data_IF_254282322917
#
_entry.id   IF_254282322917
#
_cell.length_a   1.000
_cell.length_b   1.000
_cell.length_c   1.000
_cell.angle_alpha   90.00
_cell.angle_beta   90.00
_cell.angle_gamma   90.00
#
_symmetry.space_group_name_H-M   'P 1'
#
loop_
_entity.id
_entity.type
_entity.pdbx_description
1 polymer ?
#
# COMPACT_ATOMS: atom_id res chain seq x y z
N UNK A 1 8.30 10.45 5.28
CA UNK A 1 8.59 8.85 5.47
C UNK A 1 7.94 8.22 6.96
N UNK A 2 7.30 7.19 6.92
CA UNK A 2 6.14 6.85 7.77
C UNK A 2 6.81 6.72 9.03
N UNK A 3 6.83 6.40 10.17
CA UNK A 3 7.43 6.03 11.63
C UNK A 3 7.53 4.80 11.63
N UNK A 4 8.51 3.68 10.91
CA UNK A 4 8.06 2.48 11.03
C UNK A 4 9.77 1.92 10.28
N UNK A 5 9.82 0.15 9.87
CA UNK A 5 10.97 0.16 9.04
C UNK A 5 10.90 0.82 7.92
N UNK A 6 12.32 0.69 7.31
CA UNK A 6 12.78 0.99 6.24
C UNK A 6 13.03 -0.26 5.43
N UNK A 7 12.72 -0.93 4.55
CA UNK A 7 12.83 -2.21 3.54
C UNK A 7 13.38 -1.48 2.25
N UNK A 8 14.66 -2.66 1.49
CA UNK A 8 14.38 -2.34 0.17
C UNK A 8 14.27 -3.99 -0.42
N UNK A 9 13.66 -3.88 -2.07
CA UNK A 9 13.58 -4.83 -2.97
C UNK A 9 14.71 -4.32 -4.18
N UNK A 10 15.22 -5.15 -4.40
CA UNK A 10 15.66 -6.03 -5.44
C UNK A 10 15.60 -6.14 -6.61
N UNK A 11 15.28 -5.24 -7.58
CA UNK A 11 14.65 -5.35 -8.92
C UNK A 11 15.52 -5.87 -10.05
N UNK A 12 15.26 -7.39 -10.61
CA UNK A 12 15.85 -7.33 -11.38
C UNK A 12 15.42 -6.46 -13.17
N UNK A 13 16.39 -6.18 -14.37
CA UNK A 13 15.78 -5.43 -15.34
C UNK A 13 13.84 -5.73 -16.08
N UNK A 14 13.76 -4.64 -16.64
CA UNK A 14 12.23 -5.24 -16.66
C UNK A 14 10.93 -6.39 -15.69
N UNK A 15 11.81 -5.88 -14.29
CA UNK A 15 10.87 -6.58 -13.32
C UNK A 15 10.41 -5.43 -12.59
N UNK A 16 9.24 -5.45 -12.43
CA UNK A 16 8.13 -4.74 -11.50
C UNK A 16 7.81 -4.45 -10.26
N UNK A 17 7.67 -3.98 -9.78
CA UNK A 17 7.57 -3.45 -8.19
C UNK A 17 6.34 -2.73 -8.06
N UNK A 18 5.50 -3.00 -7.43
CA UNK A 18 3.71 -2.04 -6.77
C UNK A 18 4.27 -1.67 -5.04
N UNK A 19 4.18 -0.18 -4.94
CA UNK A 19 4.05 -0.24 -3.47
C UNK A 19 2.92 1.43 -3.51
N UNK A 20 2.54 1.61 -2.25
CA UNK A 20 1.60 2.94 -2.07
C UNK A 20 2.62 3.67 -2.26
N UNK A 21 2.03 5.32 -2.97
CA UNK A 21 2.90 6.09 -3.13
C UNK A 21 3.42 7.02 -2.03
N UNK A 22 2.60 6.98 -1.04
CA UNK A 22 3.66 7.11 0.62
C UNK A 22 4.14 6.45 1.16
N UNK A 23 4.50 5.14 0.26
CA UNK A 23 5.34 4.40 1.03
C UNK A 23 6.98 4.34 -0.02
N UNK A 24 7.21 4.63 -1.19
CA UNK A 24 7.96 5.31 -1.53
C UNK A 24 8.70 6.28 -1.10
N UNK A 25 10.38 5.84 -0.69
CA UNK A 25 11.37 6.52 -0.49
C UNK A 25 12.16 6.95 -1.20
N UNK A 26 13.39 5.99 -2.30
CA UNK A 26 14.43 6.03 -2.94
C UNK A 26 14.56 4.96 -3.91
N UNK A 27 15.06 5.48 -4.52
CA UNK A 27 15.46 4.20 -5.82
C UNK A 27 17.38 4.79 -6.04
N UNK A 28 17.75 3.48 -6.71
CA UNK A 28 18.55 3.73 -7.69
C UNK A 28 18.52 4.40 -8.69
N UNK A 29 19.35 5.34 -9.79
CA UNK A 29 19.26 6.17 -10.81
C UNK A 29 18.46 5.29 -11.96
N UNK A 30 18.69 4.18 -12.36
CA UNK A 30 18.03 3.27 -12.88
C UNK A 30 16.86 2.78 -12.95
N UNK A 31 16.30 3.23 -12.08
CA UNK A 31 14.85 2.42 -11.27
C UNK A 31 13.66 3.75 -11.96
N UNK A 32 12.52 3.50 -13.02
CA UNK A 32 12.11 4.62 -13.30
C UNK A 32 10.69 4.03 -12.10
N UNK A 33 9.88 5.30 -11.98
CA UNK A 33 8.88 5.13 -11.03
C UNK A 33 7.61 5.74 -12.03
N UNK A 34 6.52 5.23 -12.28
CA UNK A 34 5.37 5.42 -13.09
C UNK A 34 3.79 5.09 -11.89
N UNK A 35 2.95 6.11 -12.23
CA UNK A 35 1.58 5.70 -11.53
C UNK A 35 0.78 5.00 -12.48
N UNK A 36 0.86 3.61 -11.53
CA UNK A 36 -0.26 2.76 -12.38
C UNK A 36 -1.74 2.89 -11.67
N UNK A 37 -2.68 2.99 -12.52
CA UNK A 37 -4.17 3.00 -12.00
C UNK A 37 -5.09 1.72 -12.77
N UNK A 38 -4.74 0.81 -11.82
CA UNK A 38 -5.42 -1.06 -12.31
C UNK A 38 -7.37 -0.40 -11.79
N UNK A 39 -8.11 0.00 -12.42
CA UNK A 39 -9.53 -0.16 -12.34
C UNK A 39 -9.93 1.41 -12.88
N UNK A 40 -11.16 1.95 -12.31
CA UNK A 40 -11.63 2.53 -13.17
C UNK A 40 -11.58 4.19 -11.78
N UNK A 41 -10.60 4.83 -12.78
CA UNK A 41 -9.98 6.13 -12.22
C UNK A 41 -10.67 6.96 -11.10
N UNK A 42 -12.28 6.68 -11.52
CA UNK A 42 -13.02 7.46 -10.38
C UNK A 42 -12.76 7.51 -8.67
N UNK A 43 -12.74 5.71 -8.43
CA UNK A 43 -12.63 4.95 -7.10
C UNK A 43 -11.58 5.76 -6.45
N UNK A 44 -10.14 5.45 -7.01
CA UNK A 44 -8.54 5.63 -6.96
C UNK A 44 -8.63 7.29 -6.28
N UNK A 45 -8.65 8.14 -7.51
CA UNK A 45 -8.51 9.80 -6.91
C UNK A 45 -9.58 10.11 -6.12
N UNK A 46 -10.63 9.58 -5.27
CA UNK A 46 -11.61 9.92 -4.56
C UNK A 46 -10.58 9.56 -3.26
N UNK A 47 -9.65 8.43 -3.12
CA UNK A 47 -9.67 7.85 -2.20
C UNK A 47 -8.41 7.41 -1.52
N UNK A 48 -7.60 8.96 -2.79
CA UNK A 48 -6.32 9.19 -2.60
C UNK A 48 -5.23 7.79 -2.24
N UNK A 49 -5.33 6.71 -2.65
CA UNK A 49 -4.82 5.69 -2.78
C UNK A 49 -4.76 5.35 -4.56
N UNK A 50 -3.17 5.19 -4.72
CA UNK A 50 -2.28 5.03 -5.99
C UNK A 50 -1.25 4.22 -5.62
N UNK A 51 -1.32 3.71 -6.60
CA UNK A 51 0.50 2.69 -6.26
C UNK A 51 1.41 3.47 -7.33
N UNK A 52 2.58 2.88 -6.88
CA UNK A 52 3.75 3.36 -8.02
C UNK A 52 4.24 2.28 -8.24
N UNK A 53 4.39 1.88 -9.48
CA UNK A 53 5.18 0.99 -10.10
C UNK A 53 6.63 1.41 -10.22
N UNK A 54 7.43 0.47 -9.65
CA UNK A 54 9.06 0.59 -10.35
C UNK A 54 9.69 0.07 -10.63
N UNK A 55 10.34 -0.31 -12.12
CA UNK A 55 10.91 -1.09 -12.77
C UNK A 55 12.50 -0.30 -13.02
N UNK A 56 13.62 -1.50 -13.16
CA UNK A 56 14.69 -1.55 -13.41
C UNK A 56 14.68 -1.25 -14.59
N UNK A 57 15.36 -0.32 -15.56
CA UNK A 57 15.53 -0.26 -16.80
C UNK A 57 16.80 -1.12 -17.69
N UNK A 58 17.62 -0.88 -17.42
CA UNK A 58 18.87 -1.80 -18.21
C UNK A 58 20.01 -2.80 -17.46
N UNK A 59 20.08 -2.41 -16.27
CA UNK A 59 20.82 -3.01 -14.81
C UNK A 59 19.96 -3.64 -13.47
N UNK A 60 20.18 -4.24 -13.10
CA UNK A 60 19.70 -4.28 -11.49
C UNK A 60 20.03 -3.18 -10.84
N UNK A 61 18.31 -2.94 -10.08
CA UNK A 61 17.95 -1.79 -8.74
C UNK A 61 17.56 -2.35 -7.86
N UNK A 62 17.71 -0.77 -7.49
CA UNK A 62 17.26 -1.10 -6.09
C UNK A 62 15.92 -0.25 -5.12
N UNK A 63 14.83 -0.43 -4.97
CA UNK A 63 14.05 0.62 -4.21
C UNK A 63 14.16 0.06 -2.85
N UNK A 64 13.87 1.63 -2.41
CA UNK A 64 13.61 1.79 -0.71
C UNK A 64 12.38 2.50 -0.37
N UNK A 65 11.79 0.98 0.28
CA UNK A 65 10.11 2.08 0.95
C UNK A 65 10.01 1.61 2.25
N UNK A 66 8.91 2.43 2.85
CA UNK A 66 8.92 2.82 4.03
C UNK A 66 7.72 1.93 4.97
N UNK A 67 7.08 2.07 5.85
CA UNK A 67 5.89 1.08 6.43
C UNK A 67 5.68 2.01 7.39
N UNK A 68 4.42 2.23 8.26
CA UNK A 68 4.04 2.62 9.33
C UNK A 68 3.71 1.41 10.59
N UNK A 69 5.01 1.18 11.18
CA UNK A 69 4.73 0.01 12.09
C UNK A 69 5.87 -0.89 11.34
N UNK A 70 5.97 -2.34 12.01
CA UNK A 70 6.42 -2.94 11.46
C UNK A 70 5.99 -3.47 10.04
N UNK A 71 6.66 -4.18 9.51
CA UNK A 71 6.73 -4.70 7.85
C UNK A 71 6.36 -6.17 8.20
N UNK A 72 5.24 -6.88 7.12
CA UNK A 72 5.11 -8.43 6.87
C UNK A 72 4.54 -9.20 5.64
N UNK A 73 5.96 -9.57 4.92
CA UNK A 73 5.83 -10.67 3.94
C UNK A 73 4.61 -11.07 4.24
N UNK A 74 3.92 -11.44 3.19
CA UNK A 74 2.81 -12.25 2.96
C UNK A 74 2.84 -13.08 1.38
N UNK A 75 3.01 -14.44 1.45
CA UNK A 75 3.16 -14.87 0.13
C UNK A 75 1.74 -15.02 -0.26
N UNK A 76 1.14 -14.36 -1.46
CA UNK A 76 0.15 -14.94 -2.41
C UNK A 76 -0.27 -16.14 -3.78
N UNK A 77 -0.88 -17.40 -3.52
CA UNK A 77 -0.83 -18.34 -4.49
C UNK A 77 -2.12 -18.05 -5.07
N UNK A 78 -2.30 -19.18 -6.50
CA UNK A 78 -3.85 -19.34 -7.24
C UNK A 78 -4.28 -20.05 -5.42
N UNK A 79 -3.91 -21.02 -4.81
CA UNK A 79 -4.60 -21.81 -3.81
C UNK A 79 -4.87 -20.96 -2.27
N UNK A 80 -4.35 -20.03 -2.00
CA UNK A 80 -4.05 -18.57 -0.80
C UNK A 80 -4.38 -17.09 -0.99
N UNK A 81 -5.20 -16.73 -1.97
CA UNK A 81 -5.63 -15.10 -2.07
C UNK A 81 -5.43 -15.04 -0.76
N UNK A 82 -5.12 -13.79 -0.80
CA UNK A 82 -5.25 -12.71 0.27
C UNK A 82 -6.18 -11.81 0.37
N UNK A 83 -6.52 -11.42 1.70
CA UNK A 83 -7.85 -9.73 1.78
C UNK A 83 -6.81 -9.13 2.74
N UNK A 84 -7.08 -7.71 2.27
CA UNK A 84 -6.04 -6.56 2.64
C UNK A 84 -7.20 -5.86 3.54
N UNK A 85 -7.38 -5.08 4.25
CA UNK A 85 -7.44 -3.84 4.25
C UNK A 85 -6.50 -2.82 3.66
N UNK A 86 -7.21 -1.69 3.27
CA UNK A 86 -6.38 -0.73 2.15
C UNK A 86 -5.24 -0.31 3.35
N UNK A 87 -5.76 0.52 4.19
CA UNK A 87 -4.41 1.05 5.51
C UNK A 87 -3.15 -0.05 5.85
N UNK A 88 -3.56 -1.04 5.55
CA UNK A 88 -1.75 -1.50 5.51
C UNK A 88 -1.38 -2.43 4.64
N UNK A 89 -1.79 -2.08 3.65
CA UNK A 89 -1.02 -2.71 2.29
C UNK A 89 0.02 -1.48 2.13
N UNK A 90 1.53 -2.30 1.94
CA UNK A 90 2.52 -1.13 1.57
C UNK A 90 2.82 -1.55 0.31
N UNK A 91 2.80 -2.81 -0.44
CA UNK A 91 3.47 -3.27 -1.49
C UNK A 91 3.23 -4.63 -2.13
N UNK A 92 3.68 -4.59 -3.14
CA UNK A 92 3.20 -6.17 -3.84
C UNK A 92 4.05 -6.51 -5.11
N UNK A 93 4.46 -7.70 -5.54
CA UNK A 93 5.17 -7.99 -6.72
C UNK A 93 4.59 -7.91 -7.63
N UNK A 94 5.17 -8.14 -9.22
CA UNK A 94 4.54 -8.27 -10.51
C UNK A 94 3.95 -9.84 -10.50
N UNK A 95 2.74 -9.85 -10.93
CA UNK A 95 2.36 -11.28 -10.95
C UNK A 95 1.25 -11.56 -10.19
N UNK A 96 0.92 -10.53 -9.26
CA UNK A 96 -0.31 -10.02 -8.40
C UNK A 96 -1.24 -9.40 -8.95
N UNK A 97 -2.32 -9.30 -8.68
CA UNK A 97 -3.67 -9.23 -9.46
C UNK A 97 -4.38 -8.38 -7.92
N UNK A 98 -5.09 -7.34 -7.98
CA UNK A 98 -5.90 -6.99 -6.79
C UNK A 98 -7.10 -6.27 -7.25
N UNK A 99 -8.24 -6.44 -6.71
CA UNK A 99 -9.78 -5.78 -7.07
C UNK A 99 -9.86 -5.13 -5.52
N UNK A 100 -9.82 -4.37 -5.45
CA UNK A 100 -10.89 -3.12 -4.38
C UNK A 100 -12.73 -3.38 -4.09
N UNK A 101 -12.80 -4.04 -2.45
CA UNK A 101 -14.17 -4.48 -2.42
C UNK A 101 -14.30 -3.44 -1.20
N UNK A 102 -15.43 -2.30 -1.42
CA UNK A 102 -15.91 -1.82 -0.21
C UNK A 102 -16.70 -3.02 0.76
N UNK A 103 -16.25 -2.25 2.08
CA UNK A 103 -17.32 -2.80 3.02
C UNK A 103 -18.12 -2.41 3.55
N UNK A 104 -19.75 -2.76 2.97
CA UNK A 104 -20.97 -2.20 3.85
C UNK A 104 -20.80 -2.47 5.01
N UNK A 105 -20.83 -1.73 5.87
CA UNK A 105 -21.74 -1.47 7.14
C UNK A 105 -20.78 -1.38 8.60
N UNK A 106 -19.60 -1.45 8.21
CA UNK A 106 -18.71 -1.68 9.59
C UNK A 106 -17.87 0.08 10.06
N UNK A 107 -17.77 0.42 8.57
CA UNK A 107 -16.52 2.19 8.55
C UNK A 107 -17.52 3.06 9.10
N UNK A 108 -18.61 3.06 8.40
CA UNK A 108 -19.79 4.32 8.25
C UNK A 108 -20.24 5.47 9.77
N UNK A 109 -19.70 4.46 10.98
CA UNK A 109 -20.29 4.38 12.24
C UNK A 109 -19.40 5.17 13.47
N UNK A 110 -18.32 4.30 13.33
CA UNK A 110 -16.75 5.19 13.82
C UNK A 110 -15.97 5.81 13.58
N UNK A 111 -15.61 6.02 12.09
CA UNK A 111 -14.68 6.85 11.54
C UNK A 111 -15.07 7.83 10.56
N UNK A 112 -16.12 7.53 10.22
CA UNK A 112 -16.92 8.67 9.19
C UNK A 112 -16.15 8.35 7.31
N UNK A 113 -15.85 7.23 7.37
CA UNK A 113 -14.94 6.98 5.91
C UNK A 113 -15.72 5.19 5.66
N UNK A 114 -15.65 5.39 4.15
CA UNK A 114 -16.11 3.70 4.07
C UNK A 114 -15.10 3.20 4.02
N UNK A 115 -14.68 1.63 4.28
CA UNK A 115 -13.70 1.06 4.90
C UNK A 115 -13.90 0.06 3.30
N UNK A 116 -12.26 0.06 2.35
CA UNK A 116 -12.30 -0.48 1.49
C UNK A 116 -11.40 -2.31 2.31
N UNK A 117 -11.24 -3.32 1.12
CA UNK A 117 -10.22 -3.71 0.89
C UNK A 117 -9.65 -4.39 -0.44
N UNK A 118 -8.68 -4.74 -0.23
CA UNK A 118 -7.85 -4.94 -1.41
C UNK A 118 -7.80 -7.02 -1.75
N UNK A 119 -8.45 -7.32 -2.37
CA UNK A 119 -8.49 -8.80 -2.43
C UNK A 119 -7.04 -9.16 -3.34
N UNK A 120 -5.91 -9.29 -3.56
CA UNK A 120 -4.81 -10.20 -3.95
C UNK A 120 -5.12 -11.48 -3.86
N UNK A 121 -4.68 -11.61 -5.87
CA UNK A 121 -4.76 -13.10 -6.21
C UNK A 121 -3.52 -13.16 -7.30
N UNK A 122 -3.23 -14.39 -7.35
CA UNK A 122 -1.94 -14.65 -8.25
C UNK A 122 -1.03 -15.19 -8.10
N UNK A 123 0.32 -15.00 -7.87
CA UNK A 123 1.56 -15.34 -7.16
C UNK A 123 2.71 -14.51 -7.11
N UNK A 124 3.13 -14.37 -6.31
CA UNK A 124 3.73 -13.14 -5.64
C UNK A 124 3.59 -12.97 -4.01
N UNK A 125 4.49 -12.39 -3.81
CA UNK A 125 4.50 -11.54 -2.41
C UNK A 125 3.79 -10.15 -2.17
N UNK A 126 2.95 -9.96 -1.09
CA UNK A 126 2.39 -8.82 -0.79
C UNK A 126 2.89 -8.52 0.70
N UNK A 127 3.25 -7.39 0.58
CA UNK A 127 3.88 -6.53 2.29
C UNK A 127 2.53 -5.93 3.04
N UNK A 128 2.58 -6.15 3.93
CA UNK A 128 1.84 -5.23 4.92
C UNK A 128 2.07 -4.78 6.16
N UNK A 129 1.77 -3.51 6.07
CA UNK A 129 2.10 -2.69 7.30
C UNK A 129 1.56 -2.91 8.92
N UNK A 130 1.88 -2.88 10.20
CA UNK A 130 1.08 -3.37 11.11
C UNK A 130 0.33 -2.21 12.08
N UNK A 131 0.49 -0.97 11.35
CA UNK A 131 -0.64 0.00 12.01
C UNK A 131 -0.80 0.93 10.46
N UNK A 132 -1.57 1.55 11.01
CA UNK A 132 -2.06 3.03 9.91
C UNK A 132 -2.30 4.31 10.68
N UNK A 133 -2.73 5.12 9.49
CA UNK A 133 -2.42 6.64 10.17
C UNK A 133 -3.90 6.88 10.34
N UNK A 134 -4.92 6.36 9.85
CA UNK A 134 -5.76 6.75 10.54
C UNK A 134 -6.56 5.76 11.67
N UNK A 135 -5.82 5.13 12.27
CA UNK A 135 -6.15 4.29 13.30
C UNK A 135 -5.66 5.00 14.56
N UNK A 136 -4.32 5.71 14.06
CA UNK A 136 -3.82 6.24 15.08
C UNK A 136 -4.24 7.78 15.28
N UNK A 137 -4.70 8.61 14.07
CA UNK A 137 -5.15 9.91 14.19
C UNK A 137 -6.35 9.82 15.61
N UNK A 138 -7.22 8.57 15.17
CA UNK A 138 -8.60 8.06 15.94
C UNK A 138 -7.76 7.97 17.65
N UNK A 139 -6.87 7.26 17.71
CA UNK A 139 -6.35 6.86 19.08
C UNK A 139 -6.07 8.33 19.96
N UNK A 140 -5.59 9.53 19.02
CA UNK A 140 -5.13 10.64 19.30
C UNK A 140 -5.94 11.83 19.66
N UNK A 141 -7.23 11.51 18.90
CA UNK A 141 -8.95 12.86 18.60
C UNK A 141 -9.19 12.53 20.28
N UNK A 142 -9.43 11.36 21.45
CA UNK A 142 -9.77 12.15 23.02
C UNK A 142 -8.87 12.69 23.95
N UNK A 143 -7.61 13.23 23.16
CA UNK A 143 -6.25 13.68 23.74
C UNK A 143 -6.06 15.20 22.96
N UNK A 144 -6.70 15.47 21.85
CA UNK A 144 -6.55 16.98 21.50
C UNK A 144 -7.26 17.72 22.50
N UNK A 145 -6.90 19.15 22.43
CA UNK A 145 -7.55 19.87 22.76
C UNK A 145 -8.68 20.29 22.57
N UNK A 146 -10.49 20.45 22.41
CA UNK A 146 -11.01 20.65 22.20
C UNK A 146 -11.08 22.32 21.60
N UNK A 147 -11.10 22.73 19.92
CA UNK A 147 -11.06 23.90 19.53
C UNK A 147 -12.63 24.47 19.81
N UNK A 148 -12.81 24.76 21.19
CA UNK A 148 -13.88 26.27 20.88
C UNK A 148 -14.07 26.94 20.25
N UNK A 149 -14.63 27.43 19.21
CA UNK A 149 -14.53 28.44 18.52
C UNK A 149 -15.43 29.58 19.51
#
# INVERSE_FOLDING_TARGET
SAPGDICTFDLEPGEGFYMQGGAFMASTYNVETTTKFQGSKSLFSREGMFFLRAEASDAPGKVFYTSYGALKEIEVTPKRPLIVDNGHVVAFTEGIEYSITKIKGLGSFLFGGEGFTLNFRGSGSVWIQTRNVEALATQLLPFLPNRSQ
#
